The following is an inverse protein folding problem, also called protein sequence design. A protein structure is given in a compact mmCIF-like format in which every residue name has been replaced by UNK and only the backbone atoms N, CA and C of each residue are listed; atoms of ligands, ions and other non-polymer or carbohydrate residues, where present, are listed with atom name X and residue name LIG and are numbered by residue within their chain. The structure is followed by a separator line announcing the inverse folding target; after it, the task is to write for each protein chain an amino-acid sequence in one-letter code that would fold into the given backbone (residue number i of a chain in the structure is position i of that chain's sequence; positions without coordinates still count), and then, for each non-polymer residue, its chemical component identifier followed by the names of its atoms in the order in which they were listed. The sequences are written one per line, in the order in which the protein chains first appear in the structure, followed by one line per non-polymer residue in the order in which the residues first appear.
data_IF_238797106526
#
_entry.id   IF_238797106526
#
_cell.length_a   1.000
_cell.length_b   1.000
_cell.length_c   1.000
_cell.angle_alpha   90.00
_cell.angle_beta   90.00
_cell.angle_gamma   90.00
#
_symmetry.space_group_name_H-M   'P 1'
#
loop_
_entity.id
_entity.type
_entity.pdbx_description
1 polymer ?
#
# COMPACT_ATOMS: atom_id res chain seq x y z
N UNK A 1 9.78 -4.66 -1.88
CA UNK A 1 10.98 -4.00 -2.40
C UNK A 1 11.49 -3.04 -1.19
N UNK A 2 12.50 -3.01 -1.05
CA UNK A 2 13.05 -2.30 0.20
C UNK A 2 13.18 -0.46 0.50
N UNK A 3 12.99 -0.16 -0.58
CA UNK A 3 13.09 1.37 -0.79
C UNK A 3 12.06 1.69 -1.55
N UNK A 4 10.79 1.28 -1.94
CA UNK A 4 10.02 1.87 -2.01
C UNK A 4 8.58 1.33 -2.28
N UNK A 5 6.74 1.89 -1.59
CA UNK A 5 5.80 1.09 -1.83
C UNK A 5 5.17 1.77 -2.92
N UNK A 6 4.26 0.77 -3.71
CA UNK A 6 3.23 1.16 -4.62
C UNK A 6 1.73 0.67 -3.87
N UNK A 7 0.73 1.52 -4.34
CA UNK A 7 -0.64 1.46 -3.71
C UNK A 7 -1.08 1.57 -4.86
N UNK A 8 -2.29 0.92 -5.72
CA UNK A 8 -3.13 0.76 -6.79
C UNK A 8 -4.33 0.06 -6.50
N UNK A 9 -4.84 1.18 -6.99
CA UNK A 9 -6.85 0.60 -6.82
C UNK A 9 -7.14 -0.29 -8.49
N UNK A 10 -7.37 -1.10 -8.00
CA UNK A 10 -7.74 -1.58 -9.24
C UNK A 10 -9.35 -2.61 -8.84
N UNK A 11 -9.94 -2.56 -10.43
CA UNK A 11 -10.81 -3.42 -10.31
C UNK A 11 -10.67 -5.21 -9.92
N UNK A 12 -11.88 -5.87 -9.99
CA UNK A 12 -11.86 -7.05 -9.56
C UNK A 12 -11.09 -7.53 -10.85
N UNK A 13 -11.33 -7.63 -12.20
CA UNK A 13 -10.49 -7.72 -13.20
C UNK A 13 -8.75 -7.58 -13.31
N UNK A 14 -8.22 -6.53 -12.12
CA UNK A 14 -7.09 -6.29 -12.30
C UNK A 14 -6.91 -4.70 -13.16
N UNK A 15 -7.85 -4.25 -13.81
CA UNK A 15 -7.77 -2.91 -14.24
C UNK A 15 -7.42 -1.83 -13.33
N UNK A 16 -6.50 -1.53 -13.63
CA UNK A 16 -5.92 -0.09 -12.61
C UNK A 16 -7.00 1.36 -12.89
N UNK A 17 -7.11 1.34 -12.15
CA UNK A 17 -7.84 3.14 -12.07
C UNK A 17 -7.47 3.71 -11.28
N UNK A 18 -6.39 3.80 -10.03
CA UNK A 18 -5.82 5.01 -9.55
C UNK A 18 -4.50 4.16 -8.96
N UNK A 19 -3.20 4.58 -9.44
CA UNK A 19 -2.32 4.19 -8.22
C UNK A 19 -1.08 5.42 -7.84
N UNK A 20 -0.40 5.57 -7.14
CA UNK A 20 0.81 6.60 -6.23
C UNK A 20 2.18 5.12 -5.99
N UNK A 21 2.47 5.87 -5.59
CA UNK A 21 3.99 5.36 -4.78
C UNK A 21 4.53 6.26 -3.41
N UNK A 22 5.45 5.53 -2.33
CA UNK A 22 5.82 6.58 -2.18
C UNK A 22 6.96 6.99 -2.75
N UNK A 23 8.01 7.05 -3.70
CA UNK A 23 8.47 7.72 -3.99
C UNK A 23 7.77 9.24 -5.28
N UNK A 24 6.46 9.11 -5.39
CA UNK A 24 5.30 10.19 -6.15
C UNK A 24 5.43 11.26 -4.97
N UNK A 25 5.32 11.14 -3.89
CA UNK A 25 5.13 12.21 -2.66
C UNK A 25 6.11 12.25 -1.74
N UNK A 26 7.46 11.78 -2.35
CA UNK A 26 8.94 11.92 -1.67
C UNK A 26 9.22 13.39 -2.53
N UNK A 27 9.67 13.94 -1.57
CA UNK A 27 10.64 14.94 -2.32
C UNK A 27 11.63 14.74 -3.27
N UNK A 28 11.98 15.50 -4.01
CA UNK A 28 13.16 14.88 -5.33
C UNK A 28 14.43 15.07 -4.68
N UNK A 29 15.16 13.51 -4.36
CA UNK A 29 16.32 13.05 -3.57
C UNK A 29 16.33 13.04 -2.21
N UNK A 30 14.97 12.91 -1.97
CA UNK A 30 14.54 12.39 -0.49
C UNK A 30 14.39 10.63 -0.12
N UNK A 31 15.41 10.20 1.00
CA UNK A 31 15.04 9.21 1.18
C UNK A 31 14.16 8.47 1.45
N UNK A 32 13.41 7.89 0.51
CA UNK A 32 11.93 7.57 0.91
C UNK A 32 11.57 6.62 2.46
N UNK A 33 10.74 6.64 3.14
CA UNK A 33 10.64 6.56 4.33
C UNK A 33 9.40 5.79 4.80
N UNK A 34 9.16 4.90 5.99
CA UNK A 34 7.79 4.97 6.41
C UNK A 34 7.16 5.52 6.02
N UNK A 35 7.25 6.63 6.98
CA UNK A 35 6.14 7.66 6.70
C UNK A 35 5.46 8.36 5.17
N UNK A 36 6.62 8.16 4.20
CA UNK A 36 6.31 8.25 2.77
C UNK A 36 5.11 7.20 2.61
N UNK A 37 5.13 5.98 3.12
CA UNK A 37 4.22 5.45 2.60
C UNK A 37 2.87 5.19 3.37
N UNK A 38 2.92 5.58 4.26
CA UNK A 38 2.11 6.07 5.20
C UNK A 38 0.74 7.42 4.40
N UNK A 39 1.70 8.38 3.82
CA UNK A 39 1.11 9.47 3.30
C UNK A 39 0.83 9.14 1.71
N UNK A 40 1.53 8.08 1.55
CA UNK A 40 1.13 7.80 -0.06
C UNK A 40 -0.45 6.93 -0.20
N UNK A 41 -0.66 6.16 0.96
CA UNK A 41 -1.74 5.30 1.64
C UNK A 41 -2.87 6.65 1.73
N UNK A 42 -2.72 7.24 2.88
CA UNK A 42 -3.77 8.70 2.59
C UNK A 42 -4.18 8.91 1.32
N UNK A 43 -2.94 9.74 0.63
CA UNK A 43 -3.51 10.25 -0.72
C UNK A 43 -4.28 9.47 -1.25
N UNK A 44 -4.17 7.66 -1.58
CA UNK A 44 -4.77 7.45 -2.42
C UNK A 44 -6.39 6.97 -1.18
N UNK A 45 -6.63 7.22 0.06
CA UNK A 45 -7.66 6.92 0.31
C UNK A 45 -8.91 8.20 0.00
N UNK A 46 -7.99 9.12 0.14
CA UNK A 46 -8.84 10.76 -0.52
C UNK A 46 -9.58 10.18 -2.21
N UNK A 47 -8.53 10.17 -2.82
CA UNK A 47 -8.62 9.81 -4.34
C UNK A 47 -9.56 8.70 -4.39
N UNK A 48 -9.80 7.80 -3.78
CA UNK A 48 -10.47 6.53 -3.62
C UNK A 48 -11.82 7.10 -3.25
N UNK A 49 -12.27 8.04 -2.13
CA UNK A 49 -13.72 8.66 -1.66
C UNK A 49 -13.98 9.53 -2.76
N UNK A 50 -12.74 10.84 -3.57
CA UNK A 50 -13.18 11.37 -4.86
C UNK A 50 -14.05 10.40 -5.87
N UNK A 51 -13.61 9.26 -5.91
CA UNK A 51 -14.58 8.08 -7.01
C UNK A 51 -15.80 7.74 -6.46
N UNK A 52 -16.33 7.51 -5.10
CA UNK A 52 -17.61 6.73 -4.38
C UNK A 52 -17.40 5.65 -4.65
N UNK A 53 -15.91 5.07 -3.90
CA UNK A 53 -15.41 3.76 -4.27
C UNK A 53 -16.50 3.32 -2.41
N UNK A 54 -17.31 2.68 -2.28
CA UNK A 54 -18.04 2.36 -1.09
C UNK A 54 -16.84 1.22 -0.15
N UNK A 55 -16.63 0.28 -0.72
CA UNK A 55 -15.95 -0.59 -0.33
C UNK A 55 -14.89 -1.38 -1.31
N UNK A 56 -13.83 -2.12 -0.69
CA UNK A 56 -12.35 -2.63 -0.83
C UNK A 56 -11.73 -3.55 -0.65
N UNK A 57 -11.12 -4.18 -1.33
CA UNK A 57 -10.65 -5.85 -1.05
C UNK A 57 -9.09 -5.02 -0.61
N UNK A 58 -8.53 -5.20 0.74
CA UNK A 58 -7.05 -4.47 0.72
C UNK A 58 -6.29 -5.87 0.60
N UNK A 59 -5.38 -6.44 -0.65
CA UNK A 59 -3.94 -6.98 -0.85
C UNK A 59 -3.32 -6.46 -0.77
N UNK A 60 -2.32 -6.84 0.66
CA UNK A 60 -0.92 -6.74 1.02
C UNK A 60 -0.14 -7.59 0.38
N UNK A 61 0.83 -7.50 -0.32
CA UNK A 61 2.15 -7.94 -0.62
C UNK A 61 3.40 -8.11 0.05
N UNK A 62 4.14 -8.11 0.30
CA UNK A 62 5.41 -7.86 0.72
C UNK A 62 6.14 -8.62 1.22
N UNK A 63 7.59 -8.89 1.78
CA UNK A 63 8.03 -9.95 2.54
C UNK A 63 8.59 -9.11 4.05
N UNK A 64 8.05 -8.20 4.54
CA UNK A 64 7.95 -7.36 5.72
C UNK A 64 7.07 -7.90 6.78
N UNK A 65 7.29 -8.08 8.05
CA UNK A 65 6.55 -7.75 9.13
C UNK A 65 4.80 -7.23 8.51
N UNK A 66 3.93 -8.00 9.48
CA UNK A 66 2.99 -7.70 8.88
C UNK A 66 2.39 -6.36 9.68
N UNK A 67 2.87 -6.12 10.92
CA UNK A 67 2.95 -5.24 12.16
C UNK A 67 2.99 -3.85 11.10
N UNK A 68 4.32 -4.00 10.15
CA UNK A 68 4.53 -2.72 9.72
C UNK A 68 3.98 -1.92 8.22
N UNK A 69 3.09 -3.32 7.79
CA UNK A 69 2.09 -3.13 7.10
C UNK A 69 0.65 -2.58 7.26
N UNK A 70 0.22 -2.95 8.23
CA UNK A 70 -1.08 -2.37 9.05
C UNK A 70 -0.98 -0.70 8.82
N UNK A 71 0.10 -0.24 9.61
CA UNK A 71 -0.52 0.87 9.28
C UNK A 71 -0.38 1.70 8.00
N UNK A 72 -0.19 1.78 7.13
CA UNK A 72 -0.52 1.99 5.71
C UNK A 72 -1.80 1.71 4.84
N UNK A 73 -2.18 0.56 5.90
CA UNK A 73 -4.18 -0.07 5.69
C UNK A 73 -4.53 0.82 6.63
N UNK A 74 -3.93 1.18 7.86
CA UNK A 74 -4.64 2.52 8.50
C UNK A 74 -4.98 3.94 7.85
N UNK A 75 -3.71 4.27 7.35
CA UNK A 75 -3.69 5.40 7.02
C UNK A 75 -4.16 5.24 5.67
N UNK A 76 -4.77 4.58 4.89
CA UNK A 76 -5.59 4.43 3.74
C UNK A 76 -7.13 4.73 4.39
N UNK A 77 -7.61 4.31 5.69
CA UNK A 77 -8.81 4.24 5.92
C UNK A 77 -9.00 5.94 6.59
N UNK A 78 -7.88 6.03 6.78
CA UNK A 78 -7.88 7.82 7.54
C UNK A 78 -7.97 8.49 6.66
N UNK A 79 -7.22 8.47 5.33
CA UNK A 79 -7.59 9.34 3.82
C UNK A 79 -8.58 8.68 3.26
N UNK A 80 -9.65 7.98 3.66
CA UNK A 80 -11.13 7.91 3.09
C UNK A 80 -11.85 8.39 3.66
N UNK A 81 -11.81 7.98 5.51
CA UNK A 81 -12.76 8.73 5.89
C UNK A 81 -12.40 9.92 6.83
N UNK A 82 -13.25 11.30 6.69
CA UNK A 82 -13.15 12.08 7.02
C UNK A 82 -13.37 12.18 8.58
N UNK A 83 -14.32 11.54 9.27
CA UNK A 83 -15.08 11.40 10.38
C UNK A 83 -15.48 10.21 11.13
N UNK A 84 -15.02 10.44 12.13
CA UNK A 84 -15.23 8.69 13.14
C UNK A 84 -16.50 8.01 12.77
N UNK A 85 -17.53 8.40 11.98
CA UNK A 85 -18.85 8.06 11.85
C UNK A 85 -19.29 7.49 10.54
N UNK A 86 -17.62 7.60 9.61
CA UNK A 86 -18.20 6.74 8.22
C UNK A 86 -17.87 5.96 8.31
N UNK A 87 -18.80 4.85 7.07
CA UNK A 87 -18.32 3.46 7.45
C UNK A 87 -17.35 3.32 6.50
N UNK A 88 -16.76 2.55 7.58
CA UNK A 88 -15.15 1.71 7.05
C UNK A 88 -15.60 0.65 5.56
N UNK A 89 -14.24 1.35 4.79
CA UNK A 89 -14.52 0.57 3.77
C UNK A 89 -13.61 -0.19 3.06
N UNK A 90 -13.39 -0.77 4.29
CA UNK A 90 -12.35 -2.43 4.25
C UNK A 90 -12.87 -2.87 4.37
N UNK A 91 -13.32 -3.64 3.79
CA UNK A 91 -14.10 -5.18 3.56
C UNK A 91 -13.24 -6.72 4.29
N UNK A 92 -12.14 -6.34 3.43
CA UNK A 92 -11.54 -7.93 3.87
C UNK A 92 -9.78 -7.17 3.64
N UNK A 93 -9.30 -7.82 4.39
CA UNK A 93 -8.00 -7.74 4.35
C UNK A 93 -6.59 -9.48 3.83
N UNK A 94 -6.20 -9.38 3.16
CA UNK A 94 -5.77 -10.52 2.46
C UNK A 94 -4.27 -10.21 2.52
N UNK A 95 -3.39 -10.99 3.52
CA UNK A 95 -1.92 -11.52 3.13
C UNK A 95 -1.27 -12.21 2.04
N UNK A 96 -0.98 -11.39 0.44
CA UNK A 96 -0.93 -12.27 -0.35
C UNK A 96 0.90 -12.09 -0.70
N UNK A 97 1.53 -12.72 0.41
CA UNK A 97 3.15 -12.76 0.14
C UNK A 97 3.33 -14.48 -0.49
N UNK A 98 3.70 -14.48 -2.11
CA UNK A 98 4.28 -15.78 -2.17
C UNK A 98 5.18 -15.83 -1.71
N UNK A 99 5.82 -16.89 -1.29
CA UNK A 99 7.27 -17.74 -0.79
C UNK A 99 7.45 -18.69 -2.40
N UNK A 100 8.77 -18.74 -2.54
CA UNK A 100 9.26 -19.09 -3.50
C UNK A 100 9.46 -20.53 -3.16
N UNK A 101 8.98 -21.54 -3.58
CA UNK A 101 9.11 -23.14 -3.88
C UNK A 101 10.26 -23.04 -4.68
N UNK A 102 12.06 -23.10 -3.88
CA UNK A 102 13.15 -23.47 -4.44
C UNK A 102 13.33 -22.74 -5.67
N UNK A 103 13.00 -21.73 -5.87
CA UNK A 103 13.10 -20.52 -6.68
C UNK A 103 14.82 -19.92 -7.03
N UNK A 104 14.92 -18.91 -7.80
CA UNK A 104 16.39 -18.80 -8.56
C UNK A 104 17.24 -18.31 -7.50
N UNK A 105 17.93 -18.72 -7.65
CA UNK A 105 19.69 -18.23 -6.56
C UNK A 105 20.13 -16.88 -6.29
N UNK A 106 19.26 -16.67 -4.91
CA UNK A 106 19.76 -15.13 -4.46
C UNK A 106 21.14 -14.64 -4.56
N UNK A 107 21.14 -13.21 -4.67
CA UNK A 107 22.33 -12.65 -5.01
C UNK A 107 23.44 -12.62 -3.74
N UNK A 108 24.73 -12.91 -4.00
CA UNK A 108 25.97 -13.14 -2.94
C UNK A 108 25.31 -11.95 -1.73
N UNK A 109 25.54 -12.11 -0.70
CA UNK A 109 25.71 -11.18 0.50
C UNK A 109 26.41 -10.04 -0.14
N UNK A 110 26.05 -8.90 0.44
CA UNK A 110 26.99 -7.69 0.17
C UNK A 110 27.99 -8.10 1.25
N UNK A 111 29.18 -7.58 1.09
CA UNK A 111 30.36 -7.41 2.12
C UNK A 111 30.57 -6.20 3.15
N UNK A 112 29.04 -4.92 2.94
CA UNK A 112 29.03 -4.28 3.54
C UNK A 112 28.36 -4.53 4.88
#
# INVERSE_FOLDING_TARGET
MRNNTFITVTDSKGNKKLGTSAGKLATKGGKVSRYSAEAAAEDIGRKAREMKLKSVVMKVNGFTYFKKKKQAVLSFREGYTHSRGDLNPVVYIEDTIRKPHNGCRLRKKRRV
#
